data_IF_522901412854
#
_entry.id   IF_522901412854
#
_cell.length_a   1.000
_cell.length_b   1.000
_cell.length_c   1.000
_cell.angle_alpha   90.00
_cell.angle_beta   90.00
_cell.angle_gamma   90.00
#
_symmetry.space_group_name_H-M   'P 1'
#
loop_
_entity.id
_entity.type
_entity.pdbx_description
1 polymer ?
#
# COMPACT_ATOMS: atom_id res chain seq x y z
N UNK A 1 5.87 -33.80 4.89
CA UNK A 1 4.65 -33.12 4.02
C UNK A 1 5.75 -32.49 2.83
N UNK A 2 5.41 -32.37 1.45
CA UNK A 2 6.27 -31.84 0.68
C UNK A 2 5.56 -30.22 0.36
N UNK A 3 6.49 -29.42 0.10
CA UNK A 3 5.96 -27.81 -0.09
C UNK A 3 6.82 -27.54 -1.64
N UNK A 4 5.91 -27.23 -2.59
CA UNK A 4 6.79 -26.57 -3.62
C UNK A 4 7.51 -24.98 -3.30
N UNK A 5 8.45 -24.74 -3.96
CA UNK A 5 8.78 -23.82 -3.92
C UNK A 5 7.95 -22.69 -4.66
N UNK A 6 7.88 -21.43 -4.22
CA UNK A 6 7.40 -20.30 -4.61
C UNK A 6 7.17 -20.43 -6.18
N UNK A 7 6.25 -19.18 -6.68
CA UNK A 7 6.94 -19.40 -8.15
C UNK A 7 7.53 -17.92 -8.64
N UNK A 8 8.23 -18.30 -9.32
CA UNK A 8 8.80 -17.24 -10.11
C UNK A 8 8.69 -15.94 -10.49
N UNK A 9 8.65 -15.01 -9.64
CA UNK A 9 8.35 -13.67 -9.47
C UNK A 9 8.02 -13.19 -11.43
N UNK A 10 7.00 -12.48 -11.85
CA UNK A 10 6.80 -12.00 -13.27
C UNK A 10 8.09 -10.76 -13.41
N UNK A 11 8.70 -11.24 -14.67
CA UNK A 11 9.41 -9.90 -15.22
C UNK A 11 8.76 -8.85 -15.82
N UNK A 12 9.08 -7.52 -15.91
CA UNK A 12 8.41 -6.15 -16.31
C UNK A 12 7.65 -6.44 -17.75
N UNK A 13 8.41 -7.47 -18.37
CA UNK A 13 7.78 -7.58 -20.03
C UNK A 13 6.47 -8.52 -19.80
N UNK A 14 6.81 -9.48 -19.08
CA UNK A 14 5.48 -10.86 -18.71
C UNK A 14 4.51 -9.82 -17.94
N UNK A 15 4.94 -9.04 -16.88
CA UNK A 15 3.34 -8.07 -16.18
C UNK A 15 2.87 -7.40 -17.57
N UNK A 16 3.67 -6.29 -18.34
CA UNK A 16 2.97 -5.74 -19.08
C UNK A 16 2.29 -6.58 -19.66
N UNK A 17 1.93 -7.74 -20.62
CA UNK A 17 1.96 -8.72 -21.27
C UNK A 17 0.68 -9.03 -20.91
N UNK A 18 0.73 -9.88 -19.76
CA UNK A 18 -0.46 -9.97 -18.52
C UNK A 18 -1.29 -8.60 -18.45
N UNK A 19 -1.50 -7.23 -18.78
CA UNK A 19 -2.17 -6.07 -18.34
C UNK A 19 -2.01 -5.69 -19.33
N UNK A 20 -1.74 -6.40 -20.67
CA UNK A 20 -2.12 -5.93 -21.86
C UNK A 20 -2.86 -6.98 -22.73
N UNK A 21 -3.55 -7.65 -22.03
CA UNK A 21 -4.57 -8.50 -22.29
C UNK A 21 -5.79 -7.67 -22.45
N UNK A 22 -7.19 -8.25 -23.40
CA UNK A 22 -8.00 -7.54 -23.70
C UNK A 22 -9.26 -7.75 -22.97
N UNK A 23 -9.06 -7.55 -21.51
CA UNK A 23 -9.95 -7.24 -20.40
C UNK A 23 -10.89 -6.31 -21.06
N UNK A 24 -12.23 -6.24 -20.26
CA UNK A 24 -13.47 -6.02 -20.92
C UNK A 24 -13.78 -4.89 -19.81
N UNK A 25 -13.07 -4.75 -18.69
CA UNK A 25 -12.81 -3.68 -17.44
C UNK A 25 -14.61 -3.47 -17.22
N UNK A 26 -15.45 -4.63 -17.14
CA UNK A 26 -16.91 -4.94 -16.51
C UNK A 26 -17.36 -5.81 -15.92
N UNK A 27 -18.32 -5.72 -15.12
CA UNK A 27 -19.13 -6.89 -14.51
C UNK A 27 -19.39 -7.80 -15.18
N UNK A 28 -19.72 -8.98 -14.70
CA UNK A 28 -20.21 -10.32 -15.60
C UNK A 28 -21.44 -10.04 -15.76
N UNK A 29 -21.85 -10.93 -17.53
CA UNK A 29 -23.07 -10.04 -17.65
C UNK A 29 -24.35 -10.93 -16.66
N UNK A 30 -23.84 -11.80 -16.20
CA UNK A 30 -25.04 -12.79 -15.23
C UNK A 30 -25.54 -11.48 -14.19
N UNK A 31 -24.35 -10.17 -13.84
CA UNK A 31 -25.00 -9.14 -12.70
C UNK A 31 -26.40 -8.95 -13.47
N UNK A 32 -26.40 -8.38 -15.12
CA UNK A 32 -27.14 -7.22 -15.55
C UNK A 32 -27.29 -6.12 -15.44
N UNK A 33 -28.21 -5.58 -15.04
CA UNK A 33 -28.44 -3.86 -14.92
C UNK A 33 -28.33 -3.72 -13.44
N UNK A 34 -28.01 -4.66 -12.43
CA UNK A 34 -27.37 -4.75 -10.93
C UNK A 34 -26.16 -3.30 -11.14
N UNK A 35 -26.29 -2.44 -10.08
CA UNK A 35 -25.47 -1.90 -9.33
C UNK A 35 -24.34 -2.62 -8.36
N UNK A 36 -23.40 -2.65 -8.91
CA UNK A 36 -21.75 -3.14 -8.04
C UNK A 36 -20.77 -2.19 -7.22
N UNK A 37 -21.63 -1.74 -5.86
CA UNK A 37 -20.32 -1.15 -5.20
C UNK A 37 -19.06 -1.05 -5.32
N UNK A 38 -18.58 -2.42 -4.96
CA UNK A 38 -17.27 -2.65 -5.42
C UNK A 38 -16.66 -2.24 -6.56
N UNK A 39 -16.96 -2.69 -7.60
CA UNK A 39 -17.08 -2.13 -9.05
C UNK A 39 -16.62 -0.67 -9.39
N UNK A 40 -17.77 -0.10 -8.90
CA UNK A 40 -18.33 1.68 -9.18
C UNK A 40 -17.02 2.13 -8.29
N UNK A 41 -16.51 1.23 -6.89
CA UNK A 41 -15.26 2.53 -6.43
C UNK A 41 -13.94 1.67 -7.58
N UNK A 42 -13.32 0.78 -7.87
CA UNK A 42 -12.60 0.60 -8.56
C UNK A 42 -12.62 0.36 -10.01
N UNK A 43 -13.43 0.74 -10.67
CA UNK A 43 -13.64 0.79 -12.19
C UNK A 43 -12.68 1.59 -12.73
N UNK A 44 -12.29 3.03 -12.24
CA UNK A 44 -11.23 3.73 -12.49
C UNK A 44 -9.46 3.85 -11.79
N UNK A 45 -9.25 2.53 -11.04
CA UNK A 45 -7.86 2.21 -10.83
C UNK A 45 -7.48 1.27 -11.65
N UNK A 46 -5.86 1.44 -11.53
CA UNK A 46 -4.82 0.54 -12.68
C UNK A 46 -4.09 0.50 -11.36
N UNK A 47 -3.70 -1.04 -11.30
CA UNK A 47 -2.31 -1.70 -10.66
C UNK A 47 -0.87 -1.42 -11.13
N UNK A 48 -0.32 -0.70 -10.89
CA UNK A 48 0.99 -0.48 -11.46
C UNK A 48 1.88 -1.99 -10.92
N UNK A 49 1.69 -2.56 -10.18
CA UNK A 49 2.63 -3.38 -9.45
C UNK A 49 1.86 -4.37 -8.08
N UNK A 50 2.84 -5.50 -8.33
CA UNK A 50 2.35 -6.99 -7.32
C UNK A 50 3.56 -7.01 -6.54
N UNK A 51 3.35 -7.68 -5.27
CA UNK A 51 4.08 -7.84 -3.90
C UNK A 51 3.97 -7.11 -3.29
N UNK A 52 4.70 -7.41 -1.82
CA UNK A 52 5.10 -6.37 -0.87
C UNK A 52 6.34 -6.93 0.09
N UNK A 53 7.02 -6.10 0.48
CA UNK A 53 8.14 -6.56 1.14
C UNK A 53 8.29 -6.61 2.16
N UNK A 54 6.99 -5.95 2.99
CA UNK A 54 6.35 -5.34 4.44
C UNK A 54 6.22 -6.58 5.42
N UNK A 55 6.10 -7.67 4.70
CA UNK A 55 6.06 -8.74 6.20
C UNK A 55 5.41 -8.78 7.40
N UNK A 56 4.60 -7.70 7.14
CA UNK A 56 3.34 -7.59 7.66
C UNK A 56 2.74 -8.87 8.77
N UNK A 57 2.44 -9.32 9.45
CA UNK A 57 1.96 -10.46 10.28
C UNK A 57 0.72 -10.87 10.17
N UNK A 58 -0.03 -9.93 10.00
CA UNK A 58 -1.55 -9.96 10.21
C UNK A 58 -1.90 -9.80 8.53
N UNK A 59 -0.69 -9.99 7.42
CA UNK A 59 -1.41 -9.47 6.28
C UNK A 59 -0.86 -10.87 5.57
N UNK A 60 -1.57 -11.26 4.62
CA UNK A 60 -1.24 -12.15 3.44
C UNK A 60 -0.34 -11.78 2.39
N UNK A 61 -0.69 -10.63 1.78
CA UNK A 61 0.03 -10.16 0.58
C UNK A 61 1.41 -10.76 0.71
N UNK A 62 2.05 -10.64 1.36
CA UNK A 62 3.77 -11.22 1.24
C UNK A 62 3.75 -12.72 0.47
N UNK A 63 2.39 -13.20 1.08
CA UNK A 63 3.06 -14.89 1.03
C UNK A 63 2.50 -15.30 -0.15
N UNK A 64 1.01 -14.56 -0.67
CA UNK A 64 0.36 -14.95 -2.03
C UNK A 64 0.70 -13.93 -3.50
N UNK A 65 1.06 -13.01 -3.17
CA UNK A 65 1.52 -12.40 -4.18
C UNK A 65 3.08 -12.43 -4.47
N UNK A 66 3.85 -12.40 -2.75
CA UNK A 66 5.58 -12.46 -3.22
C UNK A 66 6.01 -11.25 -2.50
N UNK A 67 7.38 -11.65 -2.00
CA UNK A 67 8.04 -10.32 -1.51
C UNK A 67 8.82 -9.61 -2.81
N UNK A 68 8.82 -10.14 -3.75
CA UNK A 68 9.82 -9.28 -4.72
C UNK A 68 8.91 -8.55 -5.46
N UNK A 69 8.53 -7.21 -5.72
CA UNK A 69 8.04 -6.11 -6.58
C UNK A 69 7.95 -6.61 -8.03
N UNK A 70 7.16 -7.21 -8.77
CA UNK A 70 6.51 -7.42 -10.02
C UNK A 70 6.32 -6.10 -10.56
N UNK A 71 7.13 -4.81 -11.23
CA UNK A 71 6.41 -3.72 -11.38
C UNK A 71 6.25 -3.91 -12.88
N UNK A 72 5.09 -3.45 -13.53
CA UNK A 72 4.64 -2.64 -15.04
C UNK A 72 5.55 -1.76 -15.03
N UNK A 73 5.97 -1.47 -16.86
CA UNK A 73 6.44 -0.43 -17.57
C UNK A 73 6.02 0.85 -17.43
N UNK A 74 6.40 2.05 -17.61
CA UNK A 74 5.47 3.41 -17.53
C UNK A 74 4.65 3.18 -18.46
N UNK A 75 4.91 2.60 -20.26
CA UNK A 75 4.05 2.63 -20.71
C UNK A 75 2.68 1.97 -20.87
N UNK A 76 3.18 0.63 -20.21
CA UNK A 76 1.70 -0.25 -19.83
C UNK A 76 0.60 0.76 -19.34
N UNK A 77 1.48 0.98 -17.91
CA UNK A 77 0.65 1.89 -17.19
C UNK A 77 -0.03 2.89 -17.77
N UNK A 78 0.39 3.80 -18.68
CA UNK A 78 -0.08 4.93 -19.34
C UNK A 78 -1.01 4.62 -20.58
N UNK A 79 -0.52 3.53 -21.27
CA UNK A 79 -1.32 2.75 -22.36
C UNK A 79 -3.17 2.43 -21.07
N UNK A 80 -3.13 1.86 -20.68
CA UNK A 80 -3.97 1.58 -19.43
C UNK A 80 -5.01 2.48 -18.84
N UNK A 81 -4.37 4.13 -18.62
CA UNK A 81 -5.11 5.33 -18.35
C UNK A 81 -5.66 5.60 -19.63
N UNK A 82 -4.92 5.58 -20.62
CA UNK A 82 -5.71 6.13 -21.91
C UNK A 82 -6.78 4.95 -22.86
N UNK A 83 -7.14 3.63 -22.16
CA UNK A 83 -7.74 3.11 -22.84
C UNK A 83 -8.88 3.30 -21.87
N UNK A 84 -8.96 3.35 -20.17
CA UNK A 84 -9.95 3.75 -19.11
C UNK A 84 -10.37 4.97 -20.04
N UNK A 85 -9.62 5.69 -20.29
CA UNK A 85 -10.56 7.52 -20.79
C UNK A 85 -11.45 7.28 -22.27
N UNK A 86 -10.49 6.19 -22.70
CA UNK A 86 -10.99 6.30 -24.10
C UNK A 86 -12.74 5.07 -24.31
N UNK A 87 -12.37 4.21 -23.74
CA UNK A 87 -13.49 3.01 -23.86
C UNK A 87 -13.86 3.00 -22.27
N UNK A 88 -14.08 3.29 -21.43
CA UNK A 88 -14.69 3.10 -19.86
C UNK A 88 -15.61 4.08 -20.18
N UNK A 89 -17.15 3.48 -19.90
CA UNK A 89 -18.29 4.74 -19.56
C UNK A 89 -18.27 5.05 -18.48
N UNK A 90 -18.86 6.20 -18.43
CA UNK A 90 -18.44 7.18 -17.30
C UNK A 90 -17.59 8.12 -17.11
N UNK A 91 -16.22 7.80 -17.60
CA UNK A 91 -14.96 8.45 -17.22
C UNK A 91 -14.88 9.75 -17.03
N UNK A 92 -14.49 10.68 -15.86
CA UNK A 92 -15.13 12.05 -15.99
C UNK A 92 -13.90 12.68 -15.92
N UNK A 93 -12.48 11.91 -16.31
CA UNK A 93 -10.79 12.81 -15.79
C UNK A 93 -10.57 12.00 -14.69
N UNK A 94 -11.06 11.41 -14.25
CA UNK A 94 -10.61 10.91 -12.46
C UNK A 94 -10.05 9.51 -12.34
N UNK A 95 -8.16 9.35 -12.50
CA UNK A 95 -8.26 7.72 -12.23
C UNK A 95 -8.25 7.86 -11.07
N UNK A 96 -9.43 7.10 -10.00
CA UNK A 96 -9.12 7.33 -8.64
C UNK A 96 -8.04 6.16 -7.38
N UNK A 97 -7.75 5.84 -8.11
CA UNK A 97 -6.15 4.80 -7.88
C UNK A 97 -5.15 4.26 -8.48
N UNK A 98 -3.52 5.13 -8.57
CA UNK A 98 -3.17 4.70 -9.72
C UNK A 98 -2.03 3.99 -8.83
N UNK A 99 -2.23 3.00 -7.77
CA UNK A 99 -1.41 2.26 -6.80
C UNK A 99 -1.07 0.65 -7.32
N UNK A 100 -1.47 0.32 -6.05
CA UNK A 100 -1.06 -1.12 -5.73
C UNK A 100 -0.88 -1.85 -4.18
N UNK A 101 -1.02 -2.98 -3.92
CA UNK A 101 -0.47 -3.29 -2.20
C UNK A 101 0.12 -2.23 -1.47
N UNK A 102 0.74 -1.58 -2.49
CA UNK A 102 1.49 -0.38 -1.06
C UNK A 102 2.26 0.27 -2.04
N UNK A 103 1.34 1.60 -2.37
CA UNK A 103 1.37 2.19 -3.74
C UNK A 103 3.14 2.76 -3.79
N UNK A 104 3.78 3.07 -2.81
CA UNK A 104 5.30 3.67 -3.12
C UNK A 104 6.05 2.40 -3.01
N UNK A 105 5.81 1.35 -3.10
CA UNK A 105 6.64 -0.03 -3.51
C UNK A 105 7.49 0.13 -4.95
N UNK A 106 6.28 1.03 -5.89
CA UNK A 106 6.46 0.64 -6.95
C UNK A 106 8.16 1.06 -7.62
N UNK A 107 9.12 -0.55 -8.58
CA UNK A 107 10.51 -0.39 -8.60
C UNK A 107 11.06 -0.08 -7.80
N UNK A 108 10.80 -0.31 -6.62
CA UNK A 108 11.54 -0.62 -5.31
C UNK A 108 12.14 -2.09 -5.42
N UNK A 109 13.73 -2.04 -4.96
CA UNK A 109 14.10 -3.49 -5.18
C UNK A 109 15.13 -4.08 -4.04
N UNK A 110 15.77 -4.73 -3.93
CA UNK A 110 16.98 -5.07 -3.67
C UNK A 110 18.22 -4.23 -4.10
N UNK A 111 19.21 -3.95 -3.54
CA UNK A 111 20.20 -3.74 -4.63
C UNK A 111 21.33 -4.37 -5.24
N UNK A 112 21.14 -5.97 -4.63
CA UNK A 112 22.43 -7.20 -5.66
C UNK A 112 21.04 -8.24 -5.23
N UNK A 113 21.48 -8.68 -6.41
CA UNK A 113 20.59 -9.86 -6.79
C UNK A 113 20.86 -11.12 -6.55
N UNK A 114 22.17 -11.44 -5.77
CA UNK A 114 22.88 -11.95 -5.35
C UNK A 114 22.09 -12.07 -3.72
N UNK A 115 22.38 -11.34 -3.10
CA UNK A 115 21.97 -10.79 -1.71
C UNK A 115 20.29 -11.44 -1.85
N UNK A 116 19.76 -10.98 -2.81
CA UNK A 116 17.94 -11.23 -2.73
C UNK A 116 18.14 -12.73 -2.72
N UNK A 117 18.28 -12.96 -3.71
CA UNK A 117 18.45 -14.99 -3.78
C UNK A 117 18.88 -15.59 -2.88
N UNK A 118 19.50 -15.06 -1.84
CA UNK A 118 19.73 -15.74 -0.58
C UNK A 118 19.37 -15.57 0.42
N UNK A 119 18.95 -14.28 0.85
CA UNK A 119 18.20 -13.38 1.87
C UNK A 119 16.99 -14.35 2.22
N UNK A 120 16.95 -14.47 3.80
CA UNK A 120 15.92 -15.35 4.49
C UNK A 120 15.13 -14.56 5.15
N UNK A 121 15.45 -12.93 5.24
CA UNK A 121 14.58 -11.74 6.11
C UNK A 121 13.18 -11.74 6.07
N UNK A 122 12.03 -11.89 7.01
CA UNK A 122 10.64 -11.98 6.61
C UNK A 122 10.61 -10.67 6.19
N UNK A 123 11.03 -9.39 6.22
CA UNK A 123 10.97 -8.22 5.96
C UNK A 123 12.15 -7.20 5.36
N UNK A 124 11.74 -6.83 4.37
CA UNK A 124 12.93 -5.41 4.29
C UNK A 124 12.52 -4.31 5.14
N UNK A 125 11.33 -4.08 5.60
CA UNK A 125 11.66 -2.57 6.43
C UNK A 125 10.80 -2.94 8.35
N UNK A 126 11.37 -4.16 8.62
CA UNK A 126 11.45 -4.37 9.75
C UNK A 126 12.58 -5.28 10.13
N UNK A 127 13.39 -5.03 11.06
CA UNK A 127 12.97 -3.79 12.63
C UNK A 127 13.18 -2.08 11.93
N UNK A 128 14.29 -2.44 11.30
CA UNK A 128 14.64 -1.20 10.17
C UNK A 128 14.63 -1.50 8.98
N UNK A 129 14.37 -0.51 7.99
CA UNK A 129 14.52 -0.53 6.40
C UNK A 129 16.58 -1.34 6.64
N UNK A 130 16.01 -2.35 5.40
CA UNK A 130 17.28 -2.99 4.98
C UNK A 130 18.46 -2.11 4.29
N UNK A 131 19.47 -1.89 4.65
CA UNK A 131 20.06 -1.37 3.83
C UNK A 131 20.73 -1.49 2.30
N UNK A 132 20.43 -2.97 1.90
CA UNK A 132 20.32 -3.34 0.85
C UNK A 132 19.05 -3.08 -0.28
N UNK A 133 18.20 -2.49 0.51
CA UNK A 133 17.10 -2.64 0.01
C UNK A 133 17.10 -0.61 -0.94
N UNK A 134 17.23 -0.63 -2.31
CA UNK A 134 16.39 0.72 -2.71
C UNK A 134 15.66 1.76 -2.35
N UNK A 135 15.44 2.58 -2.18
CA UNK A 135 14.75 3.62 -1.45
C UNK A 135 14.45 4.60 -2.49
N UNK A 136 14.69 4.93 -3.41
CA UNK A 136 14.50 6.09 -4.57
C UNK A 136 13.08 5.65 -5.31
N UNK A 137 12.55 6.78 -4.88
CA UNK A 137 11.00 7.24 -5.16
C UNK A 137 10.79 7.90 -6.68
N UNK A 138 11.87 8.10 -7.16
CA UNK A 138 11.60 9.09 -7.98
C UNK A 138 11.30 8.41 -9.41
N UNK A 139 10.97 7.21 -10.30
CA UNK A 139 10.83 6.59 -10.84
C UNK A 139 8.83 6.68 -10.73
N UNK A 140 8.79 6.40 -9.46
CA UNK A 140 7.27 6.85 -9.17
C UNK A 140 6.80 8.24 -9.26
N UNK A 141 7.54 9.28 -9.07
CA UNK A 141 7.25 10.39 -9.33
C UNK A 141 7.39 10.57 -10.72
N UNK A 142 8.09 10.26 -11.70
CA UNK A 142 7.70 10.60 -12.91
C UNK A 142 6.93 9.89 -13.38
N UNK A 143 6.55 8.06 -13.08
CA UNK A 143 5.51 7.70 -13.58
C UNK A 143 3.77 8.75 -13.21
N UNK A 144 3.76 9.22 -12.14
CA UNK A 144 2.92 10.67 -11.52
C UNK A 144 2.72 11.75 -12.46
N UNK A 145 3.50 11.86 -13.17
CA UNK A 145 3.93 13.28 -13.59
C UNK A 145 2.85 13.26 -14.73
N UNK A 146 3.61 11.55 -15.61
CA UNK A 146 3.62 11.55 -16.99
C UNK A 146 1.89 11.04 -17.04
N UNK A 147 1.25 10.44 -15.81
CA UNK A 147 0.05 9.79 -16.33
C UNK A 147 -0.48 11.31 -15.75
N UNK A 148 -0.64 12.50 -15.30
CA UNK A 148 -1.32 14.01 -14.93
C UNK A 148 -1.31 14.62 -16.04
N UNK A 149 0.01 14.29 -17.14
CA UNK A 149 0.42 14.83 -17.85
C UNK A 149 -0.80 14.65 -19.59
N UNK A 150 -1.04 13.35 -19.39
CA UNK A 150 -2.46 12.56 -20.25
C UNK A 150 -3.37 13.79 -20.59
N UNK A 151 -3.58 13.72 -21.70
CA UNK A 151 -4.76 14.93 -22.25
C UNK A 151 -6.10 13.94 -21.62
N UNK A 152 -7.25 14.83 -21.28
CA UNK A 152 -8.32 14.17 -20.94
C UNK A 152 -8.36 13.48 -19.78
N UNK A 153 -7.10 13.77 -18.85
CA UNK A 153 -7.00 13.31 -17.33
C UNK A 153 -7.03 14.35 -16.82
N UNK A 154 -7.57 14.92 -15.94
CA UNK A 154 -7.91 15.89 -14.84
C UNK A 154 -7.11 15.85 -13.06
N UNK A 155 -7.20 14.17 -12.94
CA UNK A 155 -6.63 14.13 -11.56
C UNK A 155 -6.31 12.53 -11.85
N UNK A 156 -5.52 12.56 -11.23
CA UNK A 156 -4.66 10.60 -10.62
C UNK A 156 -5.15 11.01 -9.18
N UNK A 157 -5.76 10.18 -8.36
CA UNK A 157 -5.34 10.01 -6.83
C UNK A 157 -4.47 8.85 -6.87
N UNK A 158 -4.12 8.85 -5.24
CA UNK A 158 -3.55 7.72 -4.23
C UNK A 158 -4.59 7.20 -3.59
N UNK A 159 -5.13 6.31 -3.73
CA UNK A 159 -6.23 5.66 -2.46
C UNK A 159 -5.95 4.19 -2.11
N UNK A 160 -4.81 3.64 -3.03
CA UNK A 160 -3.74 2.79 -1.91
C UNK A 160 -3.09 2.96 -0.68
N UNK A 161 -3.33 2.15 -0.02
CA UNK A 161 -2.38 2.18 0.80
C UNK A 161 -0.47 2.33 0.78
N UNK A 162 -0.03 3.30 1.52
CA UNK A 162 1.45 3.28 1.21
C UNK A 162 2.37 2.97 2.54
N UNK A 163 3.40 3.08 2.55
CA UNK A 163 4.68 2.81 3.63
C UNK A 163 5.16 4.47 3.73
N UNK A 164 4.53 4.52 4.93
CA UNK A 164 4.70 6.05 5.22
C UNK A 164 6.34 5.77 5.72
N UNK A 165 7.16 4.78 6.55
CA UNK A 165 8.31 4.61 6.86
C UNK A 165 9.45 4.75 5.78
N UNK A 166 9.02 4.03 4.17
CA UNK A 166 9.47 4.64 3.03
C UNK A 166 9.48 6.03 2.92
N UNK A 167 8.11 6.53 2.80
CA UNK A 167 7.68 8.18 2.43
C UNK A 167 8.72 9.20 3.26
N UNK A 168 9.24 8.95 4.06
CA UNK A 168 9.89 9.80 4.82
C UNK A 168 11.11 10.08 4.63
N UNK A 169 11.55 8.53 4.00
CA UNK A 169 13.15 8.89 3.20
C UNK A 169 13.08 9.67 1.93
N UNK A 170 11.46 10.35 1.51
CA UNK A 170 11.82 10.97 0.31
C UNK A 170 10.74 11.90 0.51
N UNK A 171 11.22 12.99 0.93
CA UNK A 171 10.20 14.15 0.97
C UNK A 171 9.58 14.85 -0.19
N UNK A 172 10.51 14.53 -1.30
CA UNK A 172 10.03 15.35 -2.60
C UNK A 172 9.25 14.07 -3.17
N UNK A 173 8.55 12.51 -2.57
CA UNK A 173 7.68 11.69 -2.89
C UNK A 173 6.33 12.73 -2.15
N UNK A 174 6.52 12.95 -1.08
CA UNK A 174 5.37 13.36 0.20
C UNK A 174 4.79 14.33 -0.14
N UNK A 175 5.97 15.58 -1.05
CA UNK A 175 5.37 16.43 -1.53
C UNK A 175 4.65 16.59 -2.76
N UNK A 176 5.13 15.77 -3.90
CA UNK A 176 4.45 15.34 -4.89
C UNK A 176 3.05 15.04 -4.67
N UNK A 177 2.99 13.54 -3.74
CA UNK A 177 1.92 12.94 -3.52
C UNK A 177 0.50 14.16 -2.67
N UNK A 178 1.34 15.25 -1.94
CA UNK A 178 0.32 16.25 -1.13
C UNK A 178 0.13 17.07 -2.17
N UNK A 179 0.52 17.47 -3.08
CA UNK A 179 0.25 18.77 -4.06
C UNK A 179 -0.51 18.06 -5.36
N UNK A 180 -0.11 16.90 -5.66
CA UNK A 180 -1.13 16.53 -6.50
C UNK A 180 -2.23 15.15 -6.47
N UNK A 181 -1.79 14.32 -5.59
CA UNK A 181 -2.73 13.13 -5.48
C UNK A 181 -3.70 13.06 -4.39
N UNK A 182 -3.71 13.62 -3.96
CA UNK A 182 -4.88 13.60 -2.58
C UNK A 182 -5.50 14.64 -2.34
N UNK A 183 -6.61 14.01 -2.34
CA UNK A 183 -8.16 14.41 -2.77
C UNK A 183 -8.75 15.26 -1.57
N UNK A 184 -8.17 15.31 -0.90
CA UNK A 184 -8.74 15.65 1.12
C UNK A 184 -8.19 14.72 1.88
N UNK A 185 -8.46 13.83 1.91
CA UNK A 185 -7.90 12.31 2.93
C UNK A 185 -7.14 11.52 2.43
N UNK A 186 -6.47 11.46 3.08
CA UNK A 186 -5.37 10.08 2.43
C UNK A 186 -5.26 9.21 3.99
N UNK A 187 -5.47 8.40 3.38
CA UNK A 187 -5.70 6.56 4.45
C UNK A 187 -3.93 6.64 4.55
N UNK A 188 -3.80 6.13 6.09
CA UNK A 188 -2.53 5.96 6.98
C UNK A 188 -2.70 4.84 7.89
N UNK A 189 -1.64 3.70 7.57
CA UNK A 189 -2.13 3.21 8.67
C UNK A 189 -0.95 2.26 9.53
N UNK A 190 -0.84 3.31 10.79
CA UNK A 190 -0.01 2.92 11.86
C UNK A 190 -0.31 1.63 12.43
N UNK A 191 -1.72 1.41 12.62
CA UNK A 191 -1.79 0.00 13.29
C UNK A 191 -2.00 -0.36 14.66
N UNK A 192 -1.19 0.63 15.36
CA UNK A 192 -1.00 0.78 16.78
C UNK A 192 -0.21 2.07 16.96
N UNK A 193 -0.01 1.95 18.17
CA UNK A 193 0.83 3.03 18.59
C UNK A 193 1.76 2.62 20.05
N UNK A 194 1.61 1.44 20.60
CA UNK A 194 2.36 1.21 21.77
C UNK A 194 3.62 -0.46 20.88
N UNK A 195 4.61 0.06 21.23
CA UNK A 195 5.78 -0.84 20.46
C UNK A 195 5.44 -2.43 20.92
N UNK A 196 4.72 -3.05 21.47
CA UNK A 196 4.53 -4.22 21.75
C UNK A 196 3.81 -5.26 20.50
N UNK A 197 2.22 -4.48 20.82
CA UNK A 197 1.75 -4.92 19.85
C UNK A 197 2.32 -4.76 18.01
N UNK A 198 3.26 -3.85 18.17
CA UNK A 198 3.82 -3.12 16.72
C UNK A 198 4.89 -4.24 16.14
N UNK A 199 5.61 -4.62 17.49
CA UNK A 199 6.53 -5.46 17.30
C UNK A 199 6.30 -6.76 16.57
N UNK A 200 4.98 -7.08 17.20
CA UNK A 200 4.24 -8.84 16.99
C UNK A 200 3.75 -8.60 15.38
N UNK A 201 3.10 -7.17 14.90
CA UNK A 201 2.80 -6.58 13.95
C UNK A 201 3.60 -6.88 12.33
N UNK A 202 4.98 -6.68 13.09
CA UNK A 202 6.46 -6.36 12.08
C UNK A 202 5.89 -4.87 11.40
N UNK A 203 5.58 -3.85 12.47
CA UNK A 203 5.41 -2.76 11.73
C UNK A 203 6.44 -1.57 12.57
N UNK A 204 7.03 -0.49 11.82
CA UNK A 204 7.90 0.43 12.79
C UNK A 204 6.60 0.90 13.72
N UNK A 205 7.76 1.73 14.57
CA UNK A 205 7.23 2.47 15.89
C UNK A 205 6.73 3.76 15.55
N UNK A 206 5.88 4.12 16.32
CA UNK A 206 4.75 5.18 15.96
C UNK A 206 5.37 6.35 15.66
N UNK A 207 6.81 6.93 15.64
CA UNK A 207 7.62 8.06 15.82
C UNK A 207 7.80 7.99 14.15
N UNK A 208 7.74 7.05 13.08
CA UNK A 208 7.69 7.15 11.89
C UNK A 208 6.37 7.63 11.26
N UNK A 209 5.29 7.22 12.12
CA UNK A 209 4.08 8.18 11.29
C UNK A 209 4.10 9.51 11.86
N UNK A 210 4.67 9.73 13.18
CA UNK A 210 4.30 11.33 13.51
C UNK A 210 5.83 11.78 12.81
N UNK A 211 6.71 11.47 12.01
CA UNK A 211 7.27 12.42 10.91
C UNK A 211 6.91 12.40 9.82
N UNK A 212 5.65 11.38 9.42
CA UNK A 212 5.04 11.46 8.53
C UNK A 212 4.00 12.67 8.18
N UNK A 213 3.83 12.60 9.12
CA UNK A 213 2.39 13.30 9.63
C UNK A 213 2.98 14.60 9.67
N UNK A 214 3.73 15.05 10.28
CA UNK A 214 4.39 16.52 10.27
C UNK A 214 4.83 17.17 8.80
N UNK A 215 5.69 15.65 7.91
CA UNK A 215 5.78 16.41 6.84
C UNK A 215 4.41 16.48 5.76
N UNK A 216 3.74 15.64 5.90
CA UNK A 216 2.12 16.03 5.36
C UNK A 216 1.79 17.03 5.59
N UNK A 217 1.26 17.59 6.84
CA UNK A 217 0.78 18.70 7.22
C UNK A 217 1.71 19.89 6.45
N UNK A 218 3.06 19.97 6.66
CA UNK A 218 3.85 20.96 6.40
C UNK A 218 3.30 21.26 4.39
N UNK A 219 3.61 20.41 4.35
CA UNK A 219 3.70 20.23 2.66
C UNK A 219 1.91 20.44 2.19
N UNK A 220 0.81 19.98 2.99
CA UNK A 220 -0.35 20.48 2.66
C UNK A 220 -0.59 22.29 3.09
N UNK A 221 0.09 22.83 4.07
CA UNK A 221 0.11 24.12 4.05
C UNK A 221 0.82 24.68 3.15
N UNK A 222 1.89 24.42 2.51
CA UNK A 222 2.83 24.69 1.52
C UNK A 222 1.95 24.53 0.15
N UNK A 223 1.35 23.37 -0.27
CA UNK A 223 0.32 23.78 -0.99
C UNK A 223 -0.90 24.31 -0.98
N UNK A 224 -1.20 25.09 -0.10
CA UNK A 224 -2.76 25.73 0.21
C UNK A 224 -3.95 24.97 -0.15
N UNK A 225 -3.88 23.52 0.58
CA UNK A 225 -4.30 22.72 0.90
C UNK A 225 -4.94 22.59 1.67
N UNK A 226 -6.17 22.10 2.10
CA UNK A 226 -7.25 21.44 3.35
C UNK A 226 -6.51 19.79 3.02
N UNK A 227 -6.05 19.18 3.93
CA UNK A 227 -6.25 17.50 3.69
C UNK A 227 -5.67 17.13 5.08
N UNK A 228 -6.50 15.72 5.34
CA UNK A 228 -6.53 15.28 6.34
C UNK A 228 -5.63 13.67 6.10
N UNK A 229 -5.12 13.38 7.68
CA UNK A 229 -5.27 11.64 7.73
C UNK A 229 -5.58 11.10 7.84
N UNK A 230 -6.06 9.88 7.93
CA UNK A 230 -7.32 8.91 8.19
C UNK A 230 -6.49 8.08 8.92
N UNK A 231 -5.64 7.53 10.16
CA UNK A 231 -5.07 6.76 10.69
C UNK A 231 -5.83 5.59 10.67
N UNK A 232 -5.47 3.96 10.37
CA UNK A 232 -6.19 2.56 10.48
C UNK A 232 -5.62 1.99 11.56
N UNK A 233 -6.26 1.18 12.39
CA UNK A 233 -5.70 0.31 13.86
C UNK A 233 -6.54 -0.96 13.46
N UNK A 234 -5.97 -1.77 13.96
CA UNK A 234 -5.91 -3.04 14.62
C UNK A 234 -5.68 -3.13 16.07
N UNK A 235 -7.36 -3.60 16.48
CA UNK A 235 -7.68 -3.69 17.61
C UNK A 235 -7.54 -5.41 17.88
N UNK A 236 -7.11 -5.82 19.43
CA UNK A 236 -7.00 -6.97 19.03
C UNK A 236 -6.40 -7.69 19.08
N UNK A 237 -5.05 -7.26 18.24
CA UNK A 237 -4.03 -8.07 17.40
C UNK A 237 -3.40 -9.51 18.58
N UNK A 238 -3.18 -10.29 18.01
CA UNK A 238 -2.14 -11.72 19.16
C UNK A 238 -0.97 -10.47 19.85
N UNK A 239 -1.50 -10.50 21.11
CA UNK A 239 0.01 -9.93 21.78
C UNK A 239 -0.54 -8.20 22.52
N UNK A 240 -1.52 -7.94 22.38
CA UNK A 240 -2.29 -6.44 22.30
C UNK A 240 -2.80 -6.79 23.49
N UNK A 241 -2.55 -6.12 24.89
CA UNK A 241 -3.54 -6.35 26.21
C UNK A 241 -4.24 -5.20 25.95
N UNK A 242 -5.07 -5.27 27.07
CA UNK A 242 -6.32 -3.98 27.60
C UNK A 242 -5.27 -2.73 27.81
N UNK A 243 -4.28 -3.05 28.31
CA UNK A 243 -3.22 -1.92 28.88
C UNK A 243 -3.32 -1.40 27.36
N UNK A 244 -2.72 -1.89 26.18
CA UNK A 244 -2.20 -1.40 25.40
C UNK A 244 -3.37 -0.29 24.43
N UNK A 245 -4.28 -1.43 24.47
CA UNK A 245 -5.70 -0.71 23.99
C UNK A 245 -5.89 0.61 24.40
N UNK A 246 -5.86 0.70 26.24
CA UNK A 246 -6.18 1.76 26.77
C UNK A 246 -5.23 3.05 25.98
N UNK A 247 -3.72 2.51 25.89
CA UNK A 247 -3.09 3.78 26.01
C UNK A 247 -2.89 4.11 24.13
N UNK A 248 -3.79 3.29 23.27
CA UNK A 248 -3.87 3.80 22.29
C UNK A 248 -5.04 4.48 22.24
N UNK A 249 -6.02 4.21 23.04
CA UNK A 249 -7.35 5.40 23.08
C UNK A 249 -6.83 6.68 23.93
N UNK A 250 -5.76 6.54 24.68
CA UNK A 250 -5.59 8.03 25.57
C UNK A 250 -4.69 8.52 24.10
N UNK A 251 -4.06 8.17 23.22
CA UNK A 251 -3.48 8.62 21.89
C UNK A 251 -4.18 9.37 21.19
N UNK A 252 -5.39 8.62 21.31
CA UNK A 252 -6.33 9.01 20.13
C UNK A 252 -7.14 10.26 20.48
N UNK A 253 -7.17 10.22 21.84
CA UNK A 253 -8.03 11.53 22.53
C UNK A 253 -7.00 12.86 22.66
N UNK A 254 -5.53 12.40 23.02
CA UNK A 254 -4.80 13.65 22.86
C UNK A 254 -4.37 14.05 21.76
N UNK A 255 -4.62 13.38 20.42
CA UNK A 255 -4.54 13.74 19.12
C UNK A 255 -5.80 14.11 18.32
N UNK A 256 -7.10 14.50 19.02
CA UNK A 256 -8.21 14.38 18.50
C UNK A 256 -8.81 13.75 17.39
N UNK A 257 -8.48 12.61 17.29
CA UNK A 257 -9.04 11.72 16.66
C UNK A 257 -10.14 10.98 16.90
N UNK A 258 -11.07 11.23 15.71
CA UNK A 258 -12.25 10.30 15.55
C UNK A 258 -11.78 9.55 15.16
N UNK A 259 -11.94 7.67 15.18
CA UNK A 259 -11.80 6.70 14.89
C UNK A 259 -13.25 6.61 13.47
N UNK A 260 -12.39 6.71 11.90
CA UNK A 260 -13.63 5.64 11.06
C UNK A 260 -13.20 4.75 10.52
N UNK A 261 -11.79 4.31 11.07
CA UNK A 261 -11.28 3.08 10.43
C UNK A 261 -10.73 2.38 11.41
N UNK A 262 -11.13 1.42 12.21
CA UNK A 262 -10.79 0.29 13.29
C UNK A 262 -10.84 -1.08 12.73
N UNK A 263 -10.12 -2.01 12.79
CA UNK A 263 -10.44 -3.21 12.22
C UNK A 263 -10.19 -3.93 13.76
N UNK A 264 -11.01 -4.80 14.32
CA UNK A 264 -11.05 -6.21 15.12
C UNK A 264 -10.00 -7.19 14.20
N UNK A 265 -8.64 -7.13 15.05
CA UNK A 265 -8.09 -8.50 14.13
C UNK A 265 -8.87 -9.64 13.98
N UNK A 266 -8.63 -9.95 12.60
CA UNK A 266 -9.51 -11.03 11.66
C UNK A 266 -8.21 -12.26 11.09
N UNK A 267 -8.32 -13.36 11.37
CA UNK A 267 -7.72 -14.23 11.62
C UNK A 267 -7.97 -14.86 9.77
N UNK A 268 -6.39 -14.30 9.21
CA UNK A 268 -6.45 -14.22 7.31
C UNK A 268 -5.72 -15.93 6.91
N UNK A 269 -5.88 -16.62 6.13
CA UNK A 269 -5.16 -17.93 5.41
C UNK A 269 -4.04 -16.94 5.46
N UNK A 270 -2.94 -17.93 5.39
CA UNK A 270 -1.30 -17.68 5.20
C UNK A 270 -0.72 -16.40 6.05
N UNK A 271 -1.84 -15.64 6.57
CA UNK A 271 -0.90 -14.96 7.76
C UNK A 271 -0.29 -15.01 9.39
N UNK A 272 0.80 -14.96 9.18
CA UNK A 272 1.55 -15.66 10.27
C UNK A 272 0.39 -14.95 11.79
N UNK A 273 -0.01 -14.08 12.07
CA UNK A 273 -0.88 -13.61 13.27
C UNK A 273 -1.58 -14.33 13.20
N UNK A 274 -2.18 -14.99 12.23
CA UNK A 274 -3.01 -16.38 12.79
C UNK A 274 -2.59 -17.48 13.19
N UNK A 275 -1.43 -17.73 12.79
CA UNK A 275 -0.95 -19.02 13.50
C UNK A 275 -0.14 -18.47 14.55
N UNK A 276 0.06 -17.52 15.28
CA UNK A 276 -0.23 -16.67 17.06
C UNK A 276 -1.56 -17.04 17.07
N UNK A 277 -2.41 -16.22 16.88
CA UNK A 277 -4.10 -16.79 17.34
C UNK A 277 -4.30 -17.98 17.44
N UNK A 278 -4.09 -19.35 16.68
CA UNK A 278 -4.71 -20.57 17.24
C UNK A 278 -3.44 -21.36 17.78
N UNK A 279 -2.05 -20.84 17.63
CA UNK A 279 -1.05 -21.15 18.75
C UNK A 279 -1.19 -20.92 20.19
N UNK A 280 -1.42 -19.77 20.27
CA UNK A 280 -0.68 -18.67 21.16
C UNK A 280 0.46 -18.77 21.45
N UNK A 281 1.15 -18.50 20.87
CA UNK A 281 2.53 -18.50 20.76
C UNK A 281 3.37 -17.46 19.29
N UNK A 282 4.35 -17.08 19.76
CA UNK A 282 4.65 -16.06 18.92
C UNK A 282 5.75 -16.94 17.93
N UNK A 283 5.69 -16.88 16.55
CA UNK A 283 6.40 -18.10 15.65
C UNK A 283 8.29 -16.54 15.29
N UNK A 284 7.94 -15.74 15.93
CA UNK A 284 9.01 -14.91 15.90
C UNK A 284 10.23 -14.95 16.65
N UNK A 285 9.68 -15.19 17.63
CA UNK A 285 10.65 -15.66 18.84
C UNK A 285 11.81 -16.77 18.49
#
# INVERSE_FOLDING_TARGET
VWLNPPPIPLTTPEMDAVYGLPYQRRPHPSYGEAKIPAYEMIRFSINIMRGCFGGCTFCSITEHEGRIIQSRSEASVLHEIEEIRDKTPGFTGIISDLGGPTANMYRLACKDEKIQSACRRLSCVYPDICENLGTDHAPLIQLYRKARAIRGVKRILIGSGLRYDLAVRSPAYIRELVTHHVGGYLKIAPEHTEPGPLAHMMKPGIGAYDKFKQLFDQFSREAGKEQYLIPYFIAAHPGTSDEDMLKLALWLKRNDFRLDQVQTFLPTPMAIASAMYHSERNPLK
#
